data_IF_690372252911
#
_entry.id   IF_690372252911
#
_cell.length_a   1.000
_cell.length_b   1.000
_cell.length_c   1.000
_cell.angle_alpha   90.00
_cell.angle_beta   90.00
_cell.angle_gamma   90.00
#
_symmetry.space_group_name_H-M   'P 1'
#
loop_
_entity.id
_entity.type
_entity.pdbx_description
1 polymer ?
#
# COMPACT_ATOMS: atom_id res chain seq x y z
N UNK A 1 32.45 -2.80 -41.53
CA UNK A 1 33.33 -1.93 -41.35
C UNK A 1 34.29 -2.14 -40.70
N UNK A 2 34.73 -3.35 -40.86
CA UNK A 2 35.44 -3.82 -39.25
C UNK A 2 36.73 -4.43 -40.41
N UNK A 3 37.13 -4.44 -41.54
CA UNK A 3 38.41 -5.19 -42.05
C UNK A 3 39.37 -4.18 -42.28
N UNK A 4 39.21 -3.11 -42.49
CA UNK A 4 40.19 -1.84 -42.40
C UNK A 4 41.15 -1.78 -41.55
N UNK A 5 40.56 -1.87 -39.94
CA UNK A 5 41.62 -1.85 -38.86
C UNK A 5 42.96 -2.52 -38.57
N UNK A 6 42.36 -3.69 -39.37
CA UNK A 6 43.49 -5.37 -39.13
C UNK A 6 44.82 -4.99 -40.01
N UNK A 7 44.58 -4.82 -41.41
CA UNK A 7 45.46 -3.87 -42.18
C UNK A 7 46.80 -2.49 -41.53
N UNK A 8 45.99 -1.71 -41.00
CA UNK A 8 46.78 -0.81 -40.46
C UNK A 8 47.65 -1.40 -38.80
N UNK A 9 47.26 -2.62 -38.32
CA UNK A 9 47.98 -2.95 -37.16
C UNK A 9 49.47 -4.30 -37.57
N UNK A 10 48.82 -5.29 -38.96
CA UNK A 10 49.93 -5.54 -39.61
C UNK A 10 51.07 -4.83 -40.35
N UNK A 11 50.63 -3.69 -40.57
CA UNK A 11 51.90 -2.70 -41.17
C UNK A 11 52.84 -1.90 -39.97
N UNK A 12 51.71 -1.32 -39.08
CA UNK A 12 52.61 -1.01 -37.60
C UNK A 12 53.83 -1.88 -37.11
N UNK A 13 53.29 -3.69 -36.79
CA UNK A 13 54.21 -4.53 -36.21
C UNK A 13 54.84 -4.82 -37.75
N UNK A 14 54.86 -4.80 -38.97
CA UNK A 14 55.97 -5.15 -39.91
C UNK A 14 56.98 -3.52 -39.75
N UNK A 15 56.80 -2.51 -39.91
CA UNK A 15 57.98 -1.44 -40.10
C UNK A 15 58.31 -1.57 -38.64
N UNK A 16 58.23 -2.09 -37.39
CA UNK A 16 59.05 -2.28 -36.15
C UNK A 16 59.67 -3.48 -36.13
N UNK A 17 59.69 -4.13 -36.88
CA UNK A 17 60.34 -5.52 -36.73
C UNK A 17 61.41 -5.29 -37.94
N UNK A 18 61.36 -4.51 -39.25
CA UNK A 18 61.86 -3.91 -40.35
C UNK A 18 63.26 -3.01 -39.65
N UNK A 19 62.63 -2.08 -38.37
CA UNK A 19 63.88 -0.92 -37.75
C UNK A 19 64.62 -1.42 -37.12
N UNK A 20 64.46 -2.75 -36.51
CA UNK A 20 65.12 -3.13 -35.70
C UNK A 20 66.37 -4.37 -36.08
N UNK A 21 66.51 -4.53 -37.44
CA UNK A 21 67.38 -5.98 -38.15
C UNK A 21 67.94 -4.60 -39.19
N UNK A 22 68.90 -3.73 -38.78
CA UNK A 22 69.83 -3.43 -39.30
C UNK A 22 70.86 -2.53 -38.81
N UNK A 23 71.60 -2.77 -37.78
CA UNK A 23 72.36 -1.96 -37.02
C UNK A 23 73.66 -2.67 -38.17
N UNK A 24 73.70 -1.68 -38.99
CA UNK A 24 75.61 -1.82 -39.91
C UNK A 24 76.40 -2.44 -38.93
N UNK A 25 77.09 -3.61 -39.48
CA UNK A 25 78.22 -3.65 -38.86
C UNK A 25 79.35 -3.33 -39.39
N UNK A 26 80.40 -2.63 -38.50
CA UNK A 26 81.44 -2.18 -39.17
C UNK A 26 81.94 -1.34 -40.42
N UNK A 27 82.47 0.10 -40.26
CA UNK A 27 83.31 0.12 -41.29
C UNK A 27 83.97 1.30 -39.92
N UNK A 28 85.21 0.90 -39.59
CA UNK A 28 85.61 2.00 -38.74
C UNK A 28 86.25 2.90 -39.31
N UNK A 29 86.17 4.38 -38.99
CA UNK A 29 86.32 5.68 -38.50
C UNK A 29 88.13 5.37 -39.26
N UNK A 30 89.16 5.04 -39.95
CA UNK A 30 90.07 5.06 -40.17
C UNK A 30 90.99 6.29 -40.54
N UNK A 31 91.26 6.79 -39.17
CA UNK A 31 91.96 8.49 -39.68
C UNK A 31 93.00 7.74 -40.52
N UNK A 32 92.91 8.15 -42.20
CA UNK A 32 93.94 8.01 -43.14
C UNK A 32 94.56 9.67 -42.90
N UNK A 33 95.46 9.15 -41.78
CA UNK A 33 97.12 10.22 -41.94
C UNK A 33 97.60 10.33 -43.35
N UNK A 34 97.64 10.89 -44.18
CA UNK A 34 98.18 10.97 -45.22
C UNK A 34 98.71 12.12 -44.72
N UNK A 35 100.65 12.48 -44.54
CA UNK A 35 101.26 12.93 -44.33
C UNK A 35 101.64 13.36 -42.69
N UNK A 36 101.64 12.04 -42.02
CA UNK A 36 102.20 12.20 -40.46
C UNK A 36 104.03 11.69 -41.07
N UNK A 37 104.87 12.23 -40.42
CA UNK A 37 106.62 11.77 -40.58
C UNK A 37 106.35 11.00 -39.92
N UNK A 38 107.53 9.68 -40.15
CA UNK A 38 107.66 8.35 -39.73
C UNK A 38 107.77 8.27 -38.08
N UNK A 39 106.91 8.85 -37.21
CA UNK A 39 106.36 8.55 -35.73
C UNK A 39 105.09 8.28 -34.92
N UNK A 40 104.40 7.63 -35.68
CA UNK A 40 103.25 7.45 -36.03
C UNK A 40 102.61 6.21 -34.84
N UNK A 41 103.38 5.45 -34.57
CA UNK A 41 103.06 4.66 -33.21
C UNK A 41 102.80 5.79 -31.73
N UNK A 42 103.48 6.57 -31.46
CA UNK A 42 103.64 7.06 -29.93
C UNK A 42 102.17 8.16 -30.19
N UNK A 43 102.97 9.06 -31.56
CA UNK A 43 102.03 10.02 -31.75
C UNK A 43 100.68 9.73 -31.82
N UNK A 44 100.39 8.48 -32.91
CA UNK A 44 98.61 8.52 -32.98
C UNK A 44 97.86 7.70 -32.25
N UNK A 45 99.04 7.13 -31.15
CA UNK A 45 98.04 6.22 -29.59
C UNK A 45 97.59 7.44 -28.45
N UNK A 46 99.10 8.69 -28.77
CA UNK A 46 98.36 10.01 -27.95
C UNK A 46 97.50 10.44 -28.23
N UNK A 47 97.50 10.75 -29.78
CA UNK A 47 96.09 11.59 -30.43
C UNK A 47 94.48 10.17 -30.20
N UNK A 48 94.69 9.19 -30.41
CA UNK A 48 93.59 8.17 -30.14
C UNK A 48 92.79 7.68 -28.79
N UNK A 49 94.26 7.57 -27.75
CA UNK A 49 93.56 7.43 -26.27
C UNK A 49 93.01 8.41 -25.87
N UNK A 50 92.21 9.54 -26.01
CA UNK A 50 90.97 9.99 -25.47
C UNK A 50 89.68 9.13 -26.14
N UNK A 51 89.96 8.47 -27.06
CA UNK A 51 88.92 7.62 -27.45
C UNK A 51 88.85 6.49 -27.23
N UNK A 52 89.97 5.69 -27.10
CA UNK A 52 90.48 4.83 -26.57
C UNK A 52 89.64 4.25 -25.46
N UNK A 53 90.32 5.51 -24.38
CA UNK A 53 89.70 5.90 -22.67
C UNK A 53 88.38 5.93 -22.68
N UNK A 54 87.92 6.77 -23.50
CA UNK A 54 86.23 7.41 -23.67
C UNK A 54 85.83 5.72 -23.79
N UNK A 55 85.94 4.84 -25.04
CA UNK A 55 85.28 3.84 -25.23
C UNK A 55 85.16 2.90 -24.16
N UNK A 56 86.73 2.88 -22.98
CA UNK A 56 86.61 1.73 -22.37
C UNK A 56 85.39 2.52 -21.00
N UNK A 57 85.75 3.67 -20.75
CA UNK A 57 85.03 4.25 -19.96
C UNK A 57 82.92 3.87 -20.35
N UNK A 58 82.62 4.39 -21.54
CA UNK A 58 81.60 3.86 -21.98
C UNK A 58 81.00 2.68 -21.56
N UNK A 59 82.16 1.09 -22.24
CA UNK A 59 81.59 0.07 -22.24
C UNK A 59 81.46 -0.22 -20.60
N UNK A 60 82.19 0.14 -19.36
CA UNK A 60 82.23 -0.46 -18.62
C UNK A 60 80.48 0.61 -18.05
N UNK A 61 80.36 1.92 -18.30
CA UNK A 61 78.84 1.98 -18.08
C UNK A 61 78.05 1.01 -18.81
N UNK A 62 78.07 0.77 -19.46
CA UNK A 62 76.99 -0.19 -20.23
C UNK A 62 76.67 -1.82 -19.23
N UNK A 63 77.93 -2.36 -19.11
CA UNK A 63 78.50 -3.44 -18.24
C UNK A 63 77.72 -2.95 -16.66
N UNK A 64 77.67 -1.75 -16.29
CA UNK A 64 76.69 -1.24 -14.82
C UNK A 64 74.96 -1.23 -15.19
N UNK A 65 74.91 -0.88 -16.47
CA UNK A 65 73.29 -0.50 -16.68
C UNK A 65 72.80 -2.30 -17.03
N UNK A 66 73.44 -2.86 -17.99
CA UNK A 66 73.03 -4.18 -18.27
C UNK A 66 72.92 -5.00 -16.87
N UNK A 67 73.91 -4.68 -15.81
CA UNK A 67 73.87 -5.96 -14.71
C UNK A 67 72.63 -5.05 -13.26
N UNK A 68 72.10 -3.50 -13.80
CA UNK A 68 71.00 -3.26 -13.09
C UNK A 68 69.42 -3.29 -13.94
N UNK A 69 69.71 -3.65 -15.21
CA UNK A 69 68.56 -3.85 -15.64
C UNK A 69 68.32 -5.67 -15.34
N UNK A 70 69.09 -6.01 -15.22
CA UNK A 70 68.42 -8.16 -15.16
C UNK A 70 68.48 -8.47 -13.26
N UNK A 71 68.38 -7.01 -12.76
CA UNK A 71 68.37 -6.80 -11.40
C UNK A 71 66.72 -6.51 -11.11
N UNK A 72 66.81 -5.66 -12.17
CA UNK A 72 65.38 -4.64 -11.85
C UNK A 72 64.03 -5.72 -12.37
N UNK A 73 64.82 -6.51 -13.78
CA UNK A 73 63.51 -7.63 -14.23
C UNK A 73 63.83 -8.87 -13.30
N UNK A 74 64.44 -8.88 -12.51
CA UNK A 74 64.72 -10.05 -11.10
C UNK A 74 63.33 -9.52 -10.63
N UNK A 75 63.62 -8.06 -9.88
CA UNK A 75 61.86 -7.62 -8.94
C UNK A 75 61.10 -7.71 -9.45
N UNK A 76 60.90 -6.80 -10.97
CA UNK A 76 59.84 -7.21 -11.91
C UNK A 76 58.97 -8.83 -11.61
N UNK A 77 59.70 -9.75 -12.22
CA UNK A 77 59.40 -10.94 -12.04
C UNK A 77 59.04 -11.39 -10.47
N UNK A 78 59.30 -11.23 -9.53
CA UNK A 78 59.28 -11.27 -8.13
C UNK A 78 58.19 -10.36 -7.92
N UNK A 79 57.23 -9.21 -8.54
CA UNK A 79 56.34 -8.81 -8.42
C UNK A 79 55.33 -9.12 -8.96
N UNK A 80 55.38 -9.68 -10.25
CA UNK A 80 54.49 -10.51 -10.96
C UNK A 80 54.48 -11.49 -10.16
N UNK A 81 54.53 -12.16 -10.09
CA UNK A 81 54.49 -13.79 -8.80
C UNK A 81 53.58 -13.28 -7.77
N UNK A 82 54.23 -12.61 -6.79
CA UNK A 82 53.65 -12.10 -6.05
C UNK A 82 52.36 -11.31 -6.08
N UNK A 83 52.07 -10.81 -7.29
CA UNK A 83 50.51 -10.25 -7.82
C UNK A 83 49.29 -11.49 -7.87
N UNK A 84 49.99 -12.69 -8.86
CA UNK A 84 49.29 -13.50 -9.39
C UNK A 84 48.79 -14.38 -7.84
N UNK A 85 49.48 -14.92 -7.23
CA UNK A 85 49.76 -15.58 -5.72
C UNK A 85 48.33 -14.93 -5.18
N UNK A 86 48.50 -13.86 -5.03
CA UNK A 86 47.18 -12.41 -4.03
C UNK A 86 46.09 -12.76 -4.75
N UNK A 87 46.16 -12.58 -6.43
CA UNK A 87 45.01 -12.99 -7.26
C UNK A 87 44.43 -13.73 -7.35
N UNK A 88 44.96 -14.78 -6.88
CA UNK A 88 44.20 -16.17 -6.79
C UNK A 88 43.51 -16.68 -5.53
N UNK A 89 44.34 -15.43 -4.57
CA UNK A 89 43.54 -15.98 -2.91
C UNK A 89 42.20 -15.25 -2.81
N UNK A 90 42.30 -13.91 -3.52
CA UNK A 90 40.87 -13.01 -4.16
C UNK A 90 39.83 -13.60 -4.65
N UNK A 91 40.30 -14.39 -5.50
CA UNK A 91 39.05 -15.02 -6.75
C UNK A 91 38.59 -15.94 -5.89
N UNK A 92 39.35 -16.54 -4.89
CA UNK A 92 38.82 -18.07 -4.44
C UNK A 92 37.85 -17.26 -3.20
N UNK A 93 38.61 -16.02 -2.66
CA UNK A 93 37.93 -15.45 -1.51
C UNK A 93 36.66 -14.82 -1.62
N UNK A 94 36.11 -14.92 -2.91
CA UNK A 94 35.47 -14.15 -4.02
C UNK A 94 34.47 -15.23 -4.59
N UNK A 95 34.76 -16.35 -4.52
CA UNK A 95 33.83 -17.45 -5.15
C UNK A 95 33.39 -17.88 -3.26
N UNK A 96 33.77 -18.47 -2.96
CA UNK A 96 33.64 -18.76 -1.10
C UNK A 96 32.20 -17.57 -0.81
N UNK A 97 32.59 -16.50 -1.09
CA UNK A 97 31.69 -15.11 -0.74
C UNK A 97 30.04 -15.63 -1.58
N UNK A 98 30.50 -15.43 -2.78
CA UNK A 98 29.28 -15.72 -3.83
C UNK A 98 28.81 -17.28 -3.27
N UNK A 99 29.51 -18.20 -2.96
CA UNK A 99 28.41 -19.19 -2.46
C UNK A 99 27.69 -18.85 -1.58
N UNK A 100 28.60 -18.32 -0.35
CA UNK A 100 27.69 -17.76 0.88
C UNK A 100 26.33 -17.06 0.76
N UNK A 101 26.60 -16.07 -0.03
CA UNK A 101 25.93 -14.98 -0.57
C UNK A 101 24.45 -16.05 -1.20
N UNK A 102 24.66 -16.56 -2.16
CA UNK A 102 23.94 -17.15 -2.34
C UNK A 102 22.53 -18.49 -1.25
N UNK A 103 23.94 -18.77 -0.61
CA UNK A 103 22.96 -19.79 0.67
C UNK A 103 22.03 -18.90 1.43
N UNK A 104 22.57 -17.96 1.76
CA UNK A 104 21.87 -17.02 2.59
C UNK A 104 20.34 -16.50 1.56
N UNK A 105 20.67 -15.92 0.13
CA UNK A 105 19.70 -15.82 -0.62
C UNK A 105 18.43 -16.98 -0.96
N UNK A 106 18.86 -18.27 -0.62
CA UNK A 106 17.74 -19.20 -1.12
C UNK A 106 17.18 -19.63 0.86
N UNK A 107 17.64 -19.43 1.96
CA UNK A 107 17.29 -19.32 3.30
C UNK A 107 16.54 -18.10 3.17
N UNK A 108 16.95 -16.91 2.91
CA UNK A 108 15.61 -15.89 3.24
C UNK A 108 14.44 -16.08 2.21
N UNK A 109 14.77 -16.31 1.16
CA UNK A 109 13.25 -16.90 0.00
C UNK A 109 13.30 -17.75 0.50
N UNK A 110 13.37 -18.79 1.38
CA UNK A 110 12.34 -20.27 2.14
C UNK A 110 11.79 -19.76 3.40
N UNK A 111 12.55 -18.21 3.72
CA UNK A 111 12.07 -18.19 5.28
C UNK A 111 10.61 -16.93 4.60
N UNK A 112 10.74 -15.87 3.70
CA UNK A 112 9.68 -15.57 3.18
C UNK A 112 8.49 -15.87 2.62
N UNK A 113 8.83 -17.13 2.10
CA UNK A 113 7.37 -18.33 1.35
C UNK A 113 6.75 -18.80 2.58
N UNK A 114 7.61 -19.23 3.43
CA UNK A 114 6.46 -19.48 5.21
C UNK A 114 6.07 -18.25 5.95
N UNK A 115 6.56 -17.65 5.48
CA UNK A 115 5.43 -16.34 6.20
C UNK A 115 4.59 -15.94 5.53
N UNK A 116 4.16 -15.78 4.03
CA UNK A 116 3.45 -15.35 3.20
C UNK A 116 2.28 -16.30 3.29
N UNK A 117 2.88 -17.89 3.12
CA UNK A 117 2.17 -18.71 3.51
C UNK A 117 0.99 -18.88 5.01
N UNK A 118 1.91 -18.55 6.34
CA UNK A 118 0.84 -18.22 7.52
C UNK A 118 0.68 -17.16 7.60
N UNK A 119 0.77 -15.80 6.67
CA UNK A 119 -0.08 -14.43 6.65
C UNK A 119 -1.65 -15.59 5.68
N UNK A 120 -1.41 -15.65 4.48
CA UNK A 120 -2.40 -16.47 3.67
C UNK A 120 -3.55 -17.10 4.27
N UNK A 121 -2.65 -17.78 5.63
CA UNK A 121 -3.57 -19.03 6.26
C UNK A 121 -4.01 -18.35 7.46
N UNK A 122 -3.95 -17.18 7.82
CA UNK A 122 -4.45 -16.36 9.02
C UNK A 122 -5.50 -15.19 8.78
N UNK A 123 -5.12 -14.62 7.28
CA UNK A 123 -6.14 -13.68 6.90
C UNK A 123 -7.59 -14.19 6.93
N UNK A 124 -8.03 -15.22 6.52
CA UNK A 124 -9.69 -15.52 6.24
C UNK A 124 -10.23 -15.50 8.18
N UNK A 125 -9.22 -15.54 9.02
CA UNK A 125 -10.02 -16.04 10.48
C UNK A 125 -9.76 -14.79 10.47
N UNK A 126 -9.15 -13.16 10.47
CA UNK A 126 -9.10 -12.23 10.67
C UNK A 126 -10.65 -11.39 9.99
N UNK A 127 -10.75 -12.02 8.92
CA UNK A 127 -11.75 -11.30 8.27
C UNK A 127 -12.99 -11.79 9.04
N UNK A 128 -13.19 -13.37 9.34
CA UNK A 128 -14.41 -13.77 10.45
C UNK A 128 -14.53 -12.59 11.42
N UNK A 129 -13.72 -12.61 12.39
CA UNK A 129 -13.68 -11.88 13.24
C UNK A 129 -14.22 -10.22 13.01
N UNK A 130 -13.24 -9.72 12.05
CA UNK A 130 -13.70 -8.21 12.04
C UNK A 130 -15.38 -8.08 11.86
N UNK A 131 -15.99 -9.04 11.09
CA UNK A 131 -17.45 -9.20 10.29
C UNK A 131 -18.26 -9.51 11.64
N UNK A 132 -17.76 -10.40 12.73
CA UNK A 132 -18.53 -10.87 14.09
C UNK A 132 -18.27 -9.44 14.63
N UNK A 133 -17.32 -8.69 14.60
CA UNK A 133 -17.30 -7.93 15.59
C UNK A 133 -18.34 -6.40 15.02
N UNK A 134 -18.03 -6.13 14.16
CA UNK A 134 -19.00 -5.22 12.81
C UNK A 134 -20.45 -5.36 13.25
N UNK A 135 -20.99 -6.54 13.06
CA UNK A 135 -22.46 -7.18 12.92
C UNK A 135 -23.05 -7.44 14.93
N UNK A 136 -21.97 -7.21 15.91
CA UNK A 136 -22.18 -6.61 17.04
C UNK A 136 -22.39 -5.50 17.40
N UNK A 137 -21.64 -4.68 16.76
CA UNK A 137 -20.99 -2.83 17.00
C UNK A 137 -22.61 -2.79 16.07
N UNK A 138 -23.51 -2.72 15.06
CA UNK A 138 -24.83 -2.78 14.94
C UNK A 138 -25.17 -2.73 15.88
N UNK A 139 -25.64 -4.08 15.95
CA UNK A 139 -26.56 -4.73 17.19
C UNK A 139 -26.35 -3.61 18.64
N UNK A 140 -25.69 -3.42 19.30
CA UNK A 140 -25.28 -2.61 19.95
C UNK A 140 -25.88 -1.70 19.81
N UNK A 141 -25.28 -1.11 18.61
CA UNK A 141 -25.67 0.32 18.26
C UNK A 141 -27.24 0.92 18.23
N UNK A 142 -28.17 -0.13 17.64
CA UNK A 142 -29.66 -0.49 17.76
C UNK A 142 -29.96 -0.60 19.06
N UNK A 143 -29.58 -1.55 19.60
CA UNK A 143 -29.83 -1.57 21.19
C UNK A 143 -29.57 -0.23 21.92
N UNK A 144 -28.63 0.71 21.73
CA UNK A 144 -28.58 2.03 22.40
C UNK A 144 -29.68 2.85 22.27
N UNK A 145 -30.13 2.80 20.24
CA UNK A 145 -30.92 3.90 19.65
C UNK A 145 -32.58 3.63 20.28
N UNK A 146 -32.86 1.98 20.76
CA UNK A 146 -34.05 2.08 20.84
C UNK A 146 -33.84 2.12 22.44
N UNK A 147 -33.16 2.22 23.31
CA UNK A 147 -33.03 2.92 24.83
C UNK A 147 -33.14 4.21 24.92
N UNK A 148 -31.93 4.66 24.00
CA UNK A 148 -32.33 6.58 24.20
C UNK A 148 -33.99 7.03 23.64
N UNK A 149 -34.15 5.82 22.94
CA UNK A 149 -35.72 6.74 22.57
C UNK A 149 -36.73 6.24 23.61
N UNK A 150 -36.76 5.65 24.27
CA UNK A 150 -37.80 5.01 25.51
C UNK A 150 -39.23 4.28 24.89
N UNK A 151 -38.24 3.21 23.93
CA UNK A 151 -39.19 2.41 23.50
C UNK A 151 -39.93 1.46 24.55
N UNK A 152 -41.15 1.80 24.15
CA UNK A 152 -42.14 0.19 25.49
C UNK A 152 -42.20 -0.86 24.25
N UNK A 153 -41.78 -1.98 24.18
CA UNK A 153 -42.61 -3.28 24.04
C UNK A 153 -43.26 -4.01 24.69
N UNK A 154 -44.46 -4.77 23.43
CA UNK A 154 -45.42 -5.60 23.95
C UNK A 154 -45.31 -6.83 23.21
N UNK A 155 -44.66 -7.91 23.63
CA UNK A 155 -44.06 -8.98 22.82
C UNK A 155 -43.06 -8.45 22.02
N UNK A 156 -43.61 -8.69 20.32
CA UNK A 156 -42.84 -8.86 19.42
C UNK A 156 -43.27 -7.55 18.64
N UNK A 157 -43.86 -6.42 19.42
CA UNK A 157 -44.01 -5.27 18.82
C UNK A 157 -43.59 -3.85 19.62
N UNK A 158 -43.42 -3.23 19.32
CA UNK A 158 -42.13 -2.40 20.14
C UNK A 158 -43.49 -0.54 19.58
N UNK A 159 -43.48 0.15 20.47
CA UNK A 159 -44.35 1.68 20.45
C UNK A 159 -43.65 2.57 20.99
N UNK A 160 -43.29 3.85 20.48
CA UNK A 160 -42.81 5.13 20.61
C UNK A 160 -43.83 6.06 20.84
N UNK A 161 -43.86 6.84 22.07
CA UNK A 161 -44.27 7.58 22.68
C UNK A 161 -44.20 8.89 22.42
N UNK A 162 -44.67 10.07 21.52
CA UNK A 162 -43.92 11.58 21.76
C UNK A 162 -44.70 12.01 22.21
N UNK A 163 -43.75 13.01 23.27
CA UNK A 163 -44.63 13.58 24.25
C UNK A 163 -44.10 15.46 24.16
N UNK A 164 -43.36 15.92 23.45
CA UNK A 164 -42.79 16.89 23.53
C UNK A 164 -43.06 17.40 21.97
N UNK A 165 -43.42 17.07 20.85
CA UNK A 165 -43.67 17.77 19.98
C UNK A 165 -45.04 17.49 19.68
N UNK A 166 -46.00 18.17 18.63
CA UNK A 166 -46.78 18.03 18.05
C UNK A 166 -47.05 18.08 16.72
N UNK A 167 -48.14 17.32 15.72
CA UNK A 167 -47.27 17.49 14.32
C UNK A 167 -48.79 16.86 13.66
N UNK A 168 -49.57 17.58 12.31
CA UNK A 168 -50.16 16.69 12.19
C UNK A 168 -49.87 15.73 11.52
N UNK A 169 -51.57 14.55 11.52
CA UNK A 169 -51.30 13.09 11.29
C UNK A 169 -50.21 12.94 9.84
N UNK A 170 -50.12 13.72 8.82
CA UNK A 170 -49.19 13.48 7.74
C UNK A 170 -47.58 13.41 8.09
N UNK A 171 -47.36 14.34 8.81
CA UNK A 171 -45.79 14.78 9.39
C UNK A 171 -45.74 13.79 10.36
N UNK A 172 -46.60 13.65 11.52
CA UNK A 172 -46.20 12.43 12.15
C UNK A 172 -46.27 11.42 11.72
N UNK A 173 -46.73 10.37 10.43
CA UNK A 173 -46.68 9.25 10.21
C UNK A 173 -45.09 9.31 9.21
N UNK A 174 -45.00 10.56 8.71
CA UNK A 174 -43.47 10.54 8.12
C UNK A 174 -42.42 10.33 9.24
N UNK A 175 -42.50 11.04 10.51
CA UNK A 175 -41.47 10.77 11.48
C UNK A 175 -41.40 9.19 11.75
N UNK A 176 -42.55 8.59 12.13
CA UNK A 176 -42.54 7.46 12.56
C UNK A 176 -42.15 6.79 11.43
N UNK A 177 -42.16 6.71 9.60
CA UNK A 177 -41.59 6.40 8.87
C UNK A 177 -39.93 6.41 8.87
N UNK A 178 -39.74 7.43 9.39
CA UNK A 178 -38.01 8.09 9.20
C UNK A 178 -37.84 7.18 10.61
N UNK A 179 -38.20 6.64 11.32
CA UNK A 179 -37.86 5.95 12.70
C UNK A 179 -37.59 4.23 12.46
N UNK A 180 -38.63 3.83 11.06
CA UNK A 180 -38.35 2.38 10.77
C UNK A 180 -39.93 1.86 11.13
N UNK A 181 -40.90 2.53 11.29
CA UNK A 181 -42.57 1.84 11.18
C UNK A 181 -43.26 2.76 10.55
N UNK A 182 -44.43 2.49 11.52
CA UNK A 182 -45.92 3.72 10.95
C UNK A 182 -46.19 4.24 12.44
N UNK A 183 -47.09 5.29 12.35
CA UNK A 183 -48.02 5.58 13.46
C UNK A 183 -48.67 4.52 13.43
N UNK A 184 -48.79 4.13 15.08
CA UNK A 184 -49.38 3.03 15.72
C UNK A 184 -50.95 2.44 15.30
N UNK A 185 -50.52 1.30 14.97
CA UNK A 185 -52.32 0.76 14.72
C UNK A 185 -52.25 -0.58 15.66
N UNK A 186 -52.94 -0.64 16.61
CA UNK A 186 -52.49 -2.05 17.62
C UNK A 186 -53.39 -2.76 16.94
N UNK A 187 -52.99 -4.06 17.55
CA UNK A 187 -53.21 -5.32 17.06
C UNK A 187 -54.51 -5.78 17.76
N UNK A 188 -54.69 -5.69 19.34
CA UNK A 188 -55.58 -6.33 20.15
C UNK A 188 -55.54 -5.40 21.54
N UNK A 189 -56.52 -5.76 22.14
CA UNK A 189 -56.60 -5.07 23.48
C UNK A 189 -55.39 -4.64 24.90
N UNK A 190 -54.52 -6.37 24.35
CA UNK A 190 -53.36 -6.21 25.52
C UNK A 190 -52.29 -4.47 25.32
N UNK A 191 -52.00 -4.57 23.79
CA UNK A 191 -50.83 -3.57 22.84
C UNK A 191 -51.84 -1.84 23.31
N UNK A 192 -53.03 -1.60 23.22
CA UNK A 192 -54.27 -0.50 23.75
C UNK A 192 -53.66 -0.64 25.41
N UNK A 193 -53.89 -1.55 25.99
CA UNK A 193 -53.90 -0.93 27.60
C UNK A 193 -52.02 -0.52 27.67
N UNK A 194 -51.51 -1.80 27.81
CA UNK A 194 -49.83 -1.17 27.82
C UNK A 194 -49.53 0.11 27.36
N UNK A 195 -50.04 0.62 26.09
CA UNK A 195 -49.68 2.04 25.54
C UNK A 195 -50.67 3.33 26.24
N UNK A 196 -51.74 3.16 26.55
CA UNK A 196 -52.47 3.76 26.86
C UNK A 196 -52.59 4.13 28.31
N UNK A 197 -52.06 3.16 29.54
CA UNK A 197 -51.23 2.89 30.39
C UNK A 197 -50.40 4.54 31.03
N UNK A 198 -49.37 4.64 29.63
CA UNK A 198 -48.41 5.59 29.69
C UNK A 198 -49.15 6.82 29.46
N UNK A 199 -50.14 7.59 28.55
CA UNK A 199 -50.46 8.33 28.23
C UNK A 199 -51.21 9.27 29.51
N UNK A 200 -50.53 10.54 29.06
CA UNK A 200 -51.32 11.67 30.15
C UNK A 200 -52.84 11.72 29.84
N UNK A 201 -53.75 11.74 30.58
CA UNK A 201 -55.05 12.22 31.06
C UNK A 201 -55.36 14.03 30.01
N UNK A 202 -56.30 14.05 29.57
CA UNK A 202 -56.61 15.10 28.42
C UNK A 202 -55.64 15.13 27.28
N UNK A 203 -54.67 14.73 27.24
CA UNK A 203 -53.56 14.69 26.08
C UNK A 203 -53.89 13.49 25.08
N UNK A 204 -54.27 13.75 23.67
CA UNK A 204 -54.39 13.80 22.23
C UNK A 204 -53.24 12.91 21.56
N UNK A 205 -53.45 11.83 21.08
CA UNK A 205 -52.35 11.48 20.48
C UNK A 205 -52.98 10.79 18.66
N UNK A 206 -52.40 11.02 18.05
CA UNK A 206 -52.47 10.05 16.32
C UNK A 206 -51.98 8.72 16.60
N UNK A 207 -52.94 8.40 15.83
CA UNK A 207 -53.21 6.57 15.80
C UNK A 207 -52.78 6.40 13.84
N UNK A 208 -52.25 5.18 13.77
CA UNK A 208 -52.33 5.31 12.46
C UNK A 208 -53.02 4.52 11.87
N UNK A 209 -54.35 5.14 11.89
CA UNK A 209 -55.99 4.55 11.15
C UNK A 209 -56.45 5.93 10.90
N UNK A 210 -57.17 6.13 9.90
CA UNK A 210 -57.45 7.22 8.61
C UNK A 210 -58.90 6.76 7.88
N UNK A 211 -59.27 7.40 7.64
CA UNK A 211 -60.42 7.01 6.67
C UNK A 211 -60.49 7.89 5.33
N UNK A 212 -59.17 8.86 5.05
CA UNK A 212 -58.84 10.22 4.09
C UNK A 212 -59.07 9.95 2.70
N UNK A 213 -59.34 8.16 2.46
CA UNK A 213 -59.92 7.54 0.54
C UNK A 213 -61.39 7.64 0.68
N UNK A 214 -61.94 7.08 1.70
CA UNK A 214 -63.04 6.72 1.36
C UNK A 214 -63.59 6.98 3.16
N UNK A 215 -64.95 7.87 3.40
CA UNK A 215 -65.19 8.12 4.99
C UNK A 215 -65.93 6.96 5.41
N UNK A 216 -66.06 6.14 6.56
CA UNK A 216 -65.93 5.48 7.29
C UNK A 216 -65.66 3.99 6.92
N UNK A 217 -64.42 3.92 6.07
CA UNK A 217 -63.26 2.67 5.74
C UNK A 217 -62.08 3.25 6.35
N UNK A 218 -61.77 2.84 7.53
CA UNK A 218 -60.85 3.18 7.97
C UNK A 218 -60.07 2.10 7.94
N UNK A 219 -58.71 1.96 7.51
CA UNK A 219 -57.41 1.53 7.41
C UNK A 219 -56.29 2.04 8.17
N UNK A 220 -55.32 1.74 8.17
CA UNK A 220 -54.11 1.44 8.60
C UNK A 220 -53.08 2.50 7.88
N UNK A 221 -52.24 3.64 8.41
CA UNK A 221 -51.69 3.53 7.49
C UNK A 221 -50.24 2.82 6.55
N UNK A 222 -50.50 1.89 7.05
CA UNK A 222 -50.09 0.83 6.37
C UNK A 222 -50.83 0.13 4.92
N UNK A 223 -51.77 1.06 4.92
CA UNK A 223 -53.09 0.38 3.87
C UNK A 223 -53.86 -0.69 4.28
N UNK A 224 -53.87 -1.55 5.56
CA UNK A 224 -54.25 -2.72 5.69
C UNK A 224 -55.84 -2.54 7.06
N UNK A 225 -56.32 -3.28 7.01
CA UNK A 225 -57.64 -2.91 7.48
C UNK A 225 -57.39 -3.06 9.22
N UNK A 226 -57.90 -2.08 9.98
CA UNK A 226 -57.38 -1.81 11.27
C UNK A 226 -58.06 -3.08 11.90
N UNK A 227 -57.06 -3.73 13.14
CA UNK A 227 -57.17 -4.85 14.12
C UNK A 227 -58.18 -4.88 15.06
N UNK A 228 -57.89 -3.70 15.53
CA UNK A 228 -58.35 -3.10 16.72
C UNK A 228 -59.30 -1.73 17.06
N UNK A 229 -60.11 -1.56 17.02
CA UNK A 229 -60.87 -0.05 17.68
C UNK A 229 -61.65 0.29 19.03
N UNK A 230 -61.70 1.25 19.65
CA UNK A 230 -62.25 1.22 20.45
C UNK A 230 -62.49 2.85 20.47
N UNK A 231 -63.72 3.19 19.91
CA UNK A 231 -64.29 4.28 19.81
C UNK A 231 -64.49 4.70 21.14
N UNK A 232 -64.74 5.90 21.55
CA UNK A 232 -65.29 6.79 22.76
C UNK A 232 -67.43 6.66 21.84
N UNK A 233 -68.19 6.77 23.30
CA UNK A 233 -69.28 6.70 23.52
C UNK A 233 -69.86 7.80 22.22
N UNK A 234 -70.67 7.03 20.77
CA UNK A 234 -70.97 8.58 20.17
C UNK A 234 -69.95 8.84 18.84
N UNK A 235 -68.77 8.16 19.11
CA UNK A 235 -67.76 7.80 18.06
C UNK A 235 -67.45 6.64 17.45
N UNK A 236 -66.99 7.13 15.93
CA UNK A 236 -66.59 8.22 15.06
C UNK A 236 -68.17 8.98 14.65
N UNK A 237 -67.93 10.26 15.00
CA UNK A 237 -69.04 11.26 13.94
C UNK A 237 -69.02 11.89 13.08
N UNK A 238 -67.77 11.75 12.82
CA UNK A 238 -67.43 12.72 11.35
C UNK A 238 -67.82 14.61 11.70
N UNK A 239 -67.66 14.65 12.45
CA UNK A 239 -68.24 16.31 12.71
C UNK A 239 -67.98 17.30 11.81
N UNK A 240 -68.69 18.10 11.30
CA UNK A 240 -68.54 18.60 9.91
C UNK A 240 -68.15 17.93 8.49
N UNK A 241 -68.35 17.02 8.23
CA UNK A 241 -67.70 15.77 7.76
C UNK A 241 -66.12 16.03 7.08
N UNK A 242 -65.57 16.34 7.90
CA UNK A 242 -64.17 16.65 7.89
C UNK A 242 -63.12 15.38 9.22
N UNK A 243 -63.97 14.74 9.67
CA UNK A 243 -62.56 14.36 10.61
C UNK A 243 -62.30 12.97 10.29
N UNK A 244 -61.37 12.64 9.37
CA UNK A 244 -60.63 11.68 8.76
C UNK A 244 -59.50 11.05 9.10
N UNK A 245 -58.94 10.97 10.53
CA UNK A 245 -58.04 11.09 11.22
C UNK A 245 -57.80 10.51 12.85
N UNK A 246 -57.38 9.21 13.04
CA UNK A 246 -57.75 8.55 14.34
C UNK A 246 -56.43 8.89 15.37
N UNK A 247 -57.61 9.31 16.68
CA UNK A 247 -56.21 10.05 17.62
C UNK A 247 -56.93 9.03 19.03
N UNK A 248 -56.11 8.90 19.88
CA UNK A 248 -56.55 8.42 21.23
C UNK A 248 -56.83 9.60 22.17
N UNK A 249 -58.27 10.18 23.30
CA UNK A 249 -58.28 10.88 23.59
C UNK A 249 -59.02 10.09 25.25
N UNK A 250 -58.47 10.23 26.57
CA UNK A 250 -59.13 10.04 27.17
C UNK A 250 -58.82 8.00 27.57
N UNK A 251 -58.33 7.42 27.21
CA UNK A 251 -58.25 5.89 26.68
C UNK A 251 -59.11 5.15 25.30
N UNK A 252 -60.04 6.55 25.01
CA UNK A 252 -60.56 6.33 23.82
C UNK A 252 -60.31 6.94 22.31
N UNK A 253 -60.91 5.92 21.43
CA UNK A 253 -60.60 6.76 20.08
C UNK A 253 -61.65 7.30 19.90
N UNK A 254 -61.42 8.25 18.72
CA UNK A 254 -61.89 9.92 18.16
C UNK A 254 -61.31 9.78 16.81
N UNK A 255 -62.51 9.80 15.86
CA UNK A 255 -61.84 11.13 14.71
C UNK A 255 -61.51 12.55 14.84
N UNK A 256 -60.44 13.00 13.87
CA UNK A 256 -60.64 14.50 14.18
C UNK A 256 -59.72 14.97 12.89
N UNK A 257 -59.68 15.99 12.37
CA UNK A 257 -59.51 16.40 11.10
C UNK A 257 -57.90 16.61 11.38
N UNK A 258 -57.50 15.75 10.41
CA UNK A 258 -55.54 15.69 10.08
C UNK A 258 -54.67 16.67 10.45
N UNK A 259 -55.73 17.77 9.65
CA UNK A 259 -54.71 18.97 10.04
C UNK A 259 -54.36 20.27 11.64
N UNK A 260 -54.80 18.78 12.13
CA UNK A 260 -54.71 19.51 13.64
C UNK A 260 -53.24 19.06 14.55
N UNK A 261 -52.76 19.17 15.04
CA UNK A 261 -51.23 19.49 15.71
C UNK A 261 -51.65 18.67 16.86
N UNK A 262 -51.25 17.29 16.91
CA UNK A 262 -51.32 16.38 17.88
C UNK A 262 -50.30 15.94 18.21
N UNK A 263 -49.89 15.15 19.46
CA UNK A 263 -48.58 14.06 20.09
C UNK A 263 -48.91 13.24 18.88
N UNK A 264 -48.00 11.99 19.29
CA UNK A 264 -48.53 10.86 18.35
C UNK A 264 -47.53 9.59 18.68
N UNK A 265 -48.31 8.34 18.48
CA UNK A 265 -47.67 7.46 18.99
C UNK A 265 -46.95 6.33 17.47
N UNK A 266 -45.62 6.13 17.31
CA UNK A 266 -45.27 5.01 16.74
C UNK A 266 -45.15 3.89 17.20
N UNK A 267 -45.79 2.62 16.05
CA UNK A 267 -44.97 1.33 16.02
C UNK A 267 -43.57 1.12 15.00
N UNK A 268 -43.17 -0.06 15.59
CA UNK A 268 -41.91 -0.23 14.76
C UNK A 268 -41.75 -1.69 14.20
N UNK A 269 -41.68 -1.85 12.85
CA UNK A 269 -41.74 -3.19 12.49
C UNK A 269 -40.78 -3.89 12.60
N UNK A 270 -39.74 -3.56 13.10
CA UNK A 270 -38.31 -4.23 13.04
C UNK A 270 -37.25 -3.58 14.45
N UNK A 271 -37.13 -4.65 15.20
CA UNK A 271 -36.31 -3.85 16.65
C UNK A 271 -35.18 -4.47 16.31
#
# INVERSE_FOLDING_TARGET
>A
MFKFEIYLVYAFVGCNLYSIVKSQENVDSVCILKDAPSQCGAFCLSAQRPFIDHNYKVQRQMDSISEILNENQKRVDRMEKAILDKMGIIENGTLVTQANIERIQRENQANMDRIEKKTLETQPSLERIQRENQDTTDRIFQLVKSISMGLMCVESRCFYIENNFKQTWINAEDTCRKMGGHLAAFQNQKEFNAVTAKLHYGIKYWLGINDREKEGEFVTASGNPPKYLTWAVGQPDNYDDNENCVHIWDKMMNDLPCEFDQYYICQLDEV
#
